data_IF_671761656794
#
_entry.id   IF_671761656794
#
_cell.length_a   1.000
_cell.length_b   1.000
_cell.length_c   1.000
_cell.angle_alpha   90.00
_cell.angle_beta   90.00
_cell.angle_gamma   90.00
#
_symmetry.space_group_name_H-M   'P 1'
#
loop_
_entity.id
_entity.type
_entity.pdbx_description
1 polymer ?
#
# COMPACT_ATOMS: atom_id res chain seq x y z
N UNK A 1 2.77 10.51 -2.71
CA UNK A 1 2.37 9.59 -3.39
C UNK A 1 0.73 8.43 -3.44
N UNK A 2 -0.62 8.95 -4.09
CA UNK A 2 -1.38 7.98 -3.91
C UNK A 2 -1.24 6.63 -4.98
N UNK A 3 -0.68 5.47 -4.39
CA UNK A 3 -1.10 4.82 -4.57
C UNK A 3 -2.55 4.58 -5.29
N UNK A 4 -2.89 4.64 -6.73
CA UNK A 4 -4.21 4.61 -7.12
C UNK A 4 -4.86 2.51 -6.92
N UNK A 5 -5.63 2.15 -7.30
CA UNK A 5 -6.33 1.41 -6.99
C UNK A 5 -5.76 -0.01 -8.03
N UNK A 6 -4.94 0.57 -9.38
CA UNK A 6 -4.14 -0.23 -9.62
C UNK A 6 -2.82 -0.75 -9.36
N UNK A 7 -2.09 0.55 -8.80
CA UNK A 7 -1.03 0.21 -8.05
C UNK A 7 -1.20 -0.61 -6.89
N UNK A 8 -2.09 -0.47 -6.37
CA UNK A 8 -2.32 -1.64 -4.74
C UNK A 8 -3.00 -2.84 -5.40
N UNK A 9 -3.88 -3.00 -6.13
CA UNK A 9 -3.95 -4.55 -6.94
C UNK A 9 -2.25 -5.00 -7.62
N UNK A 10 -1.54 -3.87 -8.28
CA UNK A 10 -0.67 -5.04 -8.98
C UNK A 10 0.58 -5.47 -7.73
N UNK A 11 1.21 -3.99 -6.63
CA UNK A 11 1.47 -4.84 -5.82
C UNK A 11 0.99 -5.70 -4.85
N UNK A 12 -0.21 -6.10 -4.81
CA UNK A 12 -0.91 -7.47 -3.77
C UNK A 12 0.14 -8.51 -4.59
N UNK A 13 -0.38 -8.24 -6.05
CA UNK A 13 -0.03 -9.55 -6.64
C UNK A 13 1.33 -9.90 -6.84
N UNK A 14 2.23 -8.75 -7.42
CA UNK A 14 3.82 -8.67 -7.45
C UNK A 14 4.50 -9.44 -6.09
N UNK A 15 3.83 -8.80 -4.52
CA UNK A 15 4.28 -9.31 -3.46
C UNK A 15 3.59 -10.52 -3.08
N UNK A 16 2.53 -11.37 -3.58
CA UNK A 16 1.72 -12.16 -3.53
C UNK A 16 1.09 -12.03 -1.79
N UNK A 17 0.51 -10.83 -1.86
CA UNK A 17 0.03 -10.39 -0.34
C UNK A 17 -1.55 -9.63 -0.37
N UNK A 18 -2.27 -9.85 0.39
CA UNK A 18 -3.65 -9.43 0.17
C UNK A 18 -3.60 -7.74 -0.28
N UNK A 19 -4.30 -7.25 -0.86
CA UNK A 19 -4.57 -5.73 -1.09
C UNK A 19 -5.11 -4.92 0.21
N UNK A 20 -5.54 -5.33 1.20
CA UNK A 20 -4.93 -4.92 2.59
C UNK A 20 -3.96 -4.67 3.30
N UNK A 21 -3.11 -5.03 3.25
CA UNK A 21 -1.64 -5.24 3.37
C UNK A 21 -1.28 -3.75 2.72
N UNK A 22 -1.22 -4.22 2.01
CA UNK A 22 -0.91 -3.08 1.33
C UNK A 22 -1.27 -2.02 1.53
N UNK A 23 -2.27 -1.46 1.48
CA UNK A 23 -3.02 -0.46 1.79
C UNK A 23 -2.84 0.04 3.57
N UNK A 24 -2.64 -1.35 4.15
CA UNK A 24 -1.91 -0.85 5.92
C UNK A 24 -0.41 -0.28 5.72
N UNK A 25 0.24 -0.94 4.97
CA UNK A 25 1.52 -0.52 4.99
C UNK A 25 1.38 1.15 4.82
N UNK A 26 1.03 0.70 3.49
CA UNK A 26 0.99 2.50 2.93
C UNK A 26 0.39 3.60 4.10
N UNK A 27 -0.66 3.33 4.73
CA UNK A 27 -0.94 4.08 5.96
C UNK A 27 -0.60 4.48 7.07
N UNK A 28 0.71 2.91 7.49
CA UNK A 28 1.47 2.93 8.02
C UNK A 28 2.84 3.96 7.93
N UNK A 29 3.67 4.00 6.85
CA UNK A 29 4.25 4.92 6.54
C UNK A 29 4.39 6.18 6.08
N UNK A 30 2.93 6.77 5.59
CA UNK A 30 2.23 7.90 5.48
C UNK A 30 2.01 8.38 6.89
N UNK A 31 1.84 8.09 8.16
CA UNK A 31 1.79 8.24 9.62
C UNK A 31 3.05 8.43 10.13
N UNK A 32 4.34 7.37 10.03
CA UNK A 32 5.85 7.81 10.18
C UNK A 32 6.25 8.92 9.16
N UNK A 33 5.72 9.39 8.53
CA UNK A 33 6.21 10.71 7.87
C UNK A 33 5.72 12.16 7.82
N UNK A 34 4.70 11.78 8.41
CA UNK A 34 3.55 12.86 9.14
C UNK A 34 4.28 13.53 10.85
N UNK A 35 5.41 13.06 10.92
CA UNK A 35 6.33 13.42 12.34
C UNK A 35 7.06 13.77 11.85
#
# INVERSE_FOLDING_TARGET
MVLNVSGIRDTGRVLNIHKNTVINAIKKKKRALST
#
